data_IF_925166250078
#
_entry.id   IF_925166250078
#
_cell.length_a   1.000
_cell.length_b   1.000
_cell.length_c   1.000
_cell.angle_alpha   90.00
_cell.angle_beta   90.00
_cell.angle_gamma   90.00
#
_symmetry.space_group_name_H-M   'P 1'
#
loop_
_entity.id
_entity.type
_entity.pdbx_description
1 polymer ?
#
# COMPACT_ATOMS: atom_id res chain seq x y z
N UNK A 1 17.51 -2.07 -6.95
CA UNK A 1 16.05 -1.48 -7.68
C UNK A 1 14.63 -1.57 -6.60
N UNK A 2 14.12 -1.32 -6.47
CA UNK A 2 12.60 -1.61 -6.00
C UNK A 2 11.87 -2.69 -7.15
N UNK A 3 11.17 -3.31 -5.88
CA UNK A 3 10.60 -4.47 -7.16
C UNK A 3 9.37 -3.97 -7.63
N UNK A 4 9.01 -4.95 -9.11
CA UNK A 4 8.99 -3.70 -9.98
C UNK A 4 6.79 -3.39 -9.82
N UNK A 5 6.87 -4.41 -8.27
CA UNK A 5 5.00 -4.43 -7.83
C UNK A 5 5.24 -3.41 -6.73
N UNK A 6 6.11 -2.52 -6.31
CA UNK A 6 6.28 -1.18 -5.00
C UNK A 6 6.01 -0.65 -5.82
N UNK A 7 6.57 -0.27 -7.64
CA UNK A 7 6.31 0.87 -8.07
C UNK A 7 4.71 0.61 -8.50
N UNK A 8 3.94 -0.04 -9.42
CA UNK A 8 2.33 -0.28 -9.33
C UNK A 8 1.91 0.00 -8.23
N UNK A 9 2.07 -0.45 -6.82
CA UNK A 9 1.63 0.28 -5.91
C UNK A 9 1.69 1.80 -4.83
N UNK A 10 2.66 2.26 -5.34
CA UNK A 10 2.97 3.48 -5.14
C UNK A 10 2.23 4.40 -6.53
N UNK A 11 1.97 3.83 -7.75
CA UNK A 11 1.32 4.54 -8.89
C UNK A 11 -0.48 4.47 -8.54
N UNK A 12 -0.88 3.08 -7.85
CA UNK A 12 -2.21 2.88 -7.26
C UNK A 12 -2.85 3.69 -6.48
N UNK A 13 -1.60 3.95 -5.17
CA UNK A 13 -1.91 5.08 -3.98
C UNK A 13 -2.16 6.43 -4.36
N UNK A 14 -1.24 7.03 -5.90
CA UNK A 14 -1.56 8.45 -6.37
C UNK A 14 -2.64 8.08 -6.75
N UNK A 15 -2.96 6.99 -7.82
CA UNK A 15 -4.47 7.56 -8.53
C UNK A 15 -5.84 7.20 -7.85
N UNK A 16 -5.55 6.74 -6.68
CA UNK A 16 -6.58 7.23 -6.03
C UNK A 16 -6.74 8.02 -4.58
N UNK A 17 -5.84 8.72 -4.55
CA UNK A 17 -5.32 9.54 -3.66
C UNK A 17 -5.31 9.05 -2.35
N UNK A 18 -4.73 7.59 -2.26
CA UNK A 18 -4.95 7.46 -1.02
C UNK A 18 -2.95 7.28 0.16
N UNK A 19 -2.98 8.03 0.79
CA UNK A 19 -1.95 8.06 1.36
C UNK A 19 -1.13 6.97 2.28
N UNK A 20 0.53 6.84 2.02
CA UNK A 20 1.23 5.47 2.65
C UNK A 20 0.60 5.70 4.07
N UNK A 21 0.13 6.46 5.37
CA UNK A 21 -0.21 6.76 6.80
C UNK A 21 -1.61 5.30 6.15
N UNK A 22 -2.30 5.93 5.41
CA UNK A 22 -3.90 5.17 5.55
C UNK A 22 -3.56 3.20 5.28
N UNK A 23 -2.21 3.70 4.22
CA UNK A 23 -2.10 2.11 3.82
C UNK A 23 -1.33 1.62 5.35
N UNK A 24 -0.97 2.00 6.02
CA UNK A 24 0.17 1.48 6.75
C UNK A 24 -1.30 1.47 8.20
N UNK A 25 -2.17 2.43 8.56
CA UNK A 25 -3.51 1.90 9.04
C UNK A 25 -4.29 0.68 9.22
N UNK A 26 -4.12 0.42 7.46
CA UNK A 26 -5.10 -0.16 7.23
C UNK A 26 -3.90 -1.81 7.44
N UNK A 27 -3.03 -2.20 7.26
CA UNK A 27 -1.87 -3.07 7.55
C UNK A 27 -1.91 -3.10 8.62
N UNK A 28 -1.90 -2.34 9.80
CA UNK A 28 -1.56 -2.37 11.08
C UNK A 28 -0.24 -2.28 11.11
N UNK A 29 0.48 -1.56 10.48
CA UNK A 29 2.06 -1.68 10.73
C UNK A 29 2.59 -0.16 10.85
N UNK A 30 3.39 0.46 10.86
CA UNK A 30 4.02 1.65 11.08
C UNK A 30 4.18 2.11 9.76
N UNK A 31 4.11 3.69 10.07
CA UNK A 31 4.17 4.35 8.51
C UNK A 31 6.00 4.31 8.15
N UNK A 32 6.95 4.27 8.93
CA UNK A 32 8.46 3.77 8.60
C UNK A 32 8.31 2.14 7.92
N UNK A 33 7.70 1.33 8.86
CA UNK A 33 8.00 -0.22 8.26
C UNK A 33 7.57 0.01 6.56
N UNK A 34 5.98 0.35 6.47
CA UNK A 34 5.59 0.52 5.07
C UNK A 34 6.60 1.19 3.98
N UNK A 35 6.72 2.55 4.38
CA UNK A 35 8.07 2.97 3.35
C UNK A 35 9.49 2.23 3.07
N UNK A 36 9.79 1.52 3.92
CA UNK A 36 10.87 1.08 4.07
C UNK A 36 10.57 -0.46 3.13
N UNK A 37 9.34 -1.09 3.01
CA UNK A 37 8.80 -2.10 2.28
C UNK A 37 8.97 -1.73 0.89
N UNK A 38 8.12 -0.46 0.82
CA UNK A 38 7.97 0.62 -0.53
C UNK A 38 8.80 0.58 -1.52
N UNK A 39 10.25 1.34 -0.57
CA UNK A 39 11.48 1.26 -0.99
C UNK A 39 12.34 0.36 -1.31
N UNK A 40 12.01 -0.83 -1.32
CA UNK A 40 12.79 -1.86 -1.16
C UNK A 40 13.71 -2.45 -0.44
N UNK A 41 13.66 -1.27 1.12
CA UNK A 41 15.03 -1.85 2.18
C UNK A 41 14.35 -3.20 2.85
N UNK A 42 13.02 -3.19 2.93
CA UNK A 42 12.85 -4.81 3.29
C UNK A 42 11.52 -5.16 1.88
N UNK A 43 11.68 -6.42 2.07
CA UNK A 43 11.39 -7.48 1.05
C UNK A 43 10.57 -9.02 1.92
N UNK A 44 9.35 -8.87 2.75
CA UNK A 44 8.98 -9.65 3.66
C UNK A 44 8.17 -11.14 2.53
N UNK A 45 8.17 -12.16 2.96
CA UNK A 45 7.41 -12.94 2.42
C UNK A 45 6.04 -12.81 2.34
N UNK A 46 5.47 -12.57 1.13
CA UNK A 46 4.07 -12.50 0.48
C UNK A 46 3.68 -10.87 1.28
N UNK A 47 4.63 -10.11 1.20
CA UNK A 47 4.38 -8.62 1.00
C UNK A 47 3.29 -8.05 -0.20
N UNK A 48 4.08 -8.39 -1.62
CA UNK A 48 3.61 -8.13 -2.92
C UNK A 48 1.63 -8.71 -2.54
N UNK A 49 1.16 -9.50 -2.14
CA UNK A 49 -0.07 -10.50 -1.79
C UNK A 49 -1.11 -9.24 -0.58
N UNK A 50 0.03 -8.97 0.36
CA UNK A 50 -0.75 -8.33 1.64
C UNK A 50 -0.85 -7.04 0.89
N UNK A 51 0.23 -6.23 0.58
CA UNK A 51 -0.16 -4.64 0.68
C UNK A 51 -1.04 -4.31 -0.87
N UNK A 52 -1.13 -5.24 -1.70
CA UNK A 52 -1.76 -5.09 -2.88
C UNK A 52 -3.31 -5.33 -2.26
N UNK A 53 -3.62 -6.51 -1.36
CA UNK A 53 -5.16 -6.87 -1.26
C UNK A 53 -5.41 -5.50 -0.44
N UNK A 54 -4.82 -5.19 0.72
CA UNK A 54 -4.96 -3.89 1.81
C UNK A 54 -5.44 -2.71 1.28
N UNK A 55 -4.54 -2.27 0.22
CA UNK A 55 -5.04 -1.30 -0.54
C UNK A 55 -5.72 -1.38 -1.64
N UNK A 56 -6.21 -2.47 -2.46
CA UNK A 56 -7.96 -2.55 -2.75
C UNK A 56 -8.61 -2.54 -1.99
N UNK A 57 -8.73 -2.93 -0.62
CA UNK A 57 -9.78 -3.10 0.02
C UNK A 57 -9.83 -1.35 0.68
N UNK A 58 -8.70 -0.70 0.61
CA UNK A 58 -8.60 1.13 0.61
C UNK A 58 -9.33 1.91 -0.28
N UNK A 59 -9.28 1.11 -1.35
CA UNK A 59 -10.01 1.79 -2.53
C UNK A 59 -11.26 1.61 -2.68
N UNK A 60 -11.95 0.16 -2.53
CA UNK A 60 -13.39 -0.11 -2.13
C UNK A 60 -13.81 0.85 -1.19
N UNK A 61 -13.19 0.81 0.09
CA UNK A 61 -13.93 1.61 0.68
C UNK A 61 -13.92 2.96 0.50
N UNK A 62 -13.13 3.78 0.12
CA UNK A 62 -13.26 4.85 -1.06
C UNK A 62 -13.99 5.07 -1.90
N UNK A 63 -14.56 4.29 -2.53
CA UNK A 63 -15.68 4.30 -3.52
C UNK A 63 -16.87 4.67 -3.32
N UNK A 64 -16.56 2.85 -2.08
CA UNK A 64 -18.39 2.53 -1.60
C UNK A 64 -18.48 3.56 -0.26
N UNK A 65 -17.68 4.56 -0.11
CA UNK A 65 -18.11 6.04 0.91
C UNK A 65 -18.16 7.35 0.62
N UNK A 66 -18.68 7.21 -0.53
CA UNK A 66 -19.27 8.35 -0.94
C UNK A 66 -20.46 8.28 -1.71
N UNK A 67 -21.39 8.61 -0.31
CA UNK A 67 -22.81 8.63 -0.11
C UNK A 67 -23.11 10.04 0.80
#
# INVERSE_FOLDING_TARGET
MPANWTAQLIAKLHLNRISKKQLAEQLGYTPEYVSMVLNGHRNPNGAEAEFSKALDELIQKKQNGGT
#
